data_IF_326758111308
#
_entry.id   IF_326758111308
#
_cell.length_a   1.000
_cell.length_b   1.000
_cell.length_c   1.000
_cell.angle_alpha   90.00
_cell.angle_beta   90.00
_cell.angle_gamma   90.00
#
_symmetry.space_group_name_H-M   'P 1'
#
loop_
_entity.id
_entity.type
_entity.pdbx_description
1 polymer ?
#
# COMPACT_ATOMS: atom_id res chain seq x y z
N UNK A 1 -15.48 -14.22 -25.42
CA UNK A 1 -15.43 -14.34 -24.91
C UNK A 1 -14.99 -13.98 -24.31
N UNK A 2 -15.42 -13.52 -24.62
CA UNK A 2 -14.47 -13.69 -24.40
C UNK A 2 -14.08 -13.17 -23.59
N UNK A 3 -13.96 -13.60 -23.55
CA UNK A 3 -13.19 -12.95 -23.52
C UNK A 3 -13.41 -12.59 -23.07
N UNK A 4 -13.21 -13.08 -22.74
CA UNK A 4 -12.50 -13.05 -22.49
C UNK A 4 -12.35 -12.14 -21.73
N UNK A 5 -12.59 -12.85 -22.02
CA UNK A 5 -11.67 -12.66 -21.85
C UNK A 5 -10.98 -11.64 -21.44
N UNK A 6 -10.68 -11.62 -21.46
CA UNK A 6 -10.11 -11.71 -21.19
C UNK A 6 -9.59 -10.98 -21.03
N UNK A 7 -9.55 -11.43 -21.22
CA UNK A 7 -8.87 -10.75 -20.84
C UNK A 7 -8.17 -10.39 -20.16
N UNK A 8 -8.21 -10.77 -20.13
CA UNK A 8 -7.10 -10.33 -21.10
C UNK A 8 -6.55 -9.32 -20.38
N UNK A 9 -5.87 -9.49 -20.81
CA UNK A 9 -4.84 -9.09 -21.05
C UNK A 9 -4.99 -7.93 -20.25
N UNK A 10 -5.77 -6.99 -20.70
CA UNK A 10 -5.56 -5.70 -20.16
C UNK A 10 -6.57 -6.28 -18.68
N UNK A 11 -6.95 -6.96 -18.71
CA UNK A 11 -7.45 -7.78 -18.02
C UNK A 11 -6.67 -7.94 -16.37
N UNK A 12 -5.17 -7.62 -16.69
CA UNK A 12 -4.23 -7.84 -15.88
C UNK A 12 -4.88 -7.30 -14.26
N UNK A 13 -4.73 -8.36 -13.72
CA UNK A 13 -5.11 -7.81 -12.09
C UNK A 13 -4.17 -6.73 -11.46
N UNK A 14 -4.39 -5.89 -10.86
CA UNK A 14 -4.05 -5.04 -9.81
C UNK A 14 -3.02 -5.66 -8.74
N UNK A 15 -1.72 -5.47 -8.27
CA UNK A 15 -1.44 -5.73 -6.80
C UNK A 15 -1.29 -4.81 -6.15
N UNK A 16 -1.32 -5.08 -5.00
CA UNK A 16 -1.41 -3.77 -3.70
C UNK A 16 -0.33 -4.97 -2.91
N UNK A 17 0.59 -4.32 -2.39
CA UNK A 17 1.16 -4.89 -1.41
C UNK A 17 0.83 -3.91 -0.15
N UNK A 18 0.38 -4.73 1.14
CA UNK A 18 0.30 -4.41 2.79
C UNK A 18 1.48 -4.86 3.68
N UNK A 19 2.06 -3.59 4.11
CA UNK A 19 2.88 -3.73 5.00
C UNK A 19 2.32 -3.11 6.41
N UNK A 20 1.95 -4.18 7.47
CA UNK A 20 1.24 -4.15 8.38
C UNK A 20 2.24 -5.59 8.95
N UNK A 21 2.41 -4.84 10.36
CA UNK A 21 2.87 -5.98 11.68
C UNK A 21 1.43 -6.60 12.51
N UNK A 22 0.55 -5.54 12.61
CA UNK A 22 -0.68 -6.15 13.03
C UNK A 22 -1.03 -7.01 12.29
N UNK A 23 -1.57 -8.88 12.92
CA UNK A 23 -2.78 -9.23 12.33
C UNK A 23 -4.33 -9.00 11.66
N UNK A 24 -4.42 -8.52 12.98
CA UNK A 24 -6.19 -7.77 12.82
C UNK A 24 -6.27 -7.03 11.36
N UNK A 25 -5.32 -6.33 11.92
CA UNK A 25 -5.05 -5.06 10.99
C UNK A 25 -4.63 -5.33 9.58
N UNK A 26 -3.91 -6.50 9.29
CA UNK A 26 -3.73 -6.93 8.21
C UNK A 26 -4.94 -8.02 7.51
N UNK A 27 -5.75 -8.62 8.25
CA UNK A 27 -6.80 -9.32 7.96
C UNK A 27 -8.18 -8.34 7.68
N UNK A 28 -8.10 -7.46 8.37
CA UNK A 28 -9.50 -6.35 7.94
C UNK A 28 -8.86 -5.73 6.52
N UNK A 29 -7.56 -5.46 6.14
CA UNK A 29 -7.20 -4.61 4.78
C UNK A 29 -7.59 -5.86 3.94
N UNK A 30 -6.82 -6.99 4.13
CA UNK A 30 -6.96 -7.89 3.33
C UNK A 30 -8.30 -8.21 2.86
N UNK A 31 -9.42 -8.33 3.75
CA UNK A 31 -10.45 -8.87 3.29
C UNK A 31 -11.09 -7.52 2.59
N UNK A 32 -10.96 -6.23 3.19
CA UNK A 32 -11.83 -5.28 2.26
C UNK A 32 -11.61 -4.81 0.92
N UNK A 33 -10.10 -5.58 0.31
CA UNK A 33 -9.43 -5.58 -0.69
C UNK A 33 -9.95 -7.11 -1.65
N UNK A 34 -10.26 -7.82 -1.17
CA UNK A 34 -11.26 -8.98 -1.30
C UNK A 34 -12.06 -8.71 -2.53
N UNK A 35 -13.09 -7.67 -2.07
CA UNK A 35 -13.68 -6.87 -3.31
C UNK A 35 -13.23 -6.14 -4.20
N UNK A 36 -12.23 -5.77 -4.44
CA UNK A 36 -11.54 -5.36 -5.55
C UNK A 36 -10.93 -6.35 -6.43
N UNK A 37 -10.84 -6.92 -7.50
CA UNK A 37 -10.76 -8.22 -8.45
C UNK A 37 -8.86 -7.52 -8.17
N UNK A 38 -7.95 -7.83 -7.08
CA UNK A 38 -6.73 -7.36 -7.27
C UNK A 38 -5.93 -8.43 -6.70
N UNK A 39 -4.58 -8.60 -7.15
CA UNK A 39 -3.62 -9.84 -6.20
C UNK A 39 -3.44 -9.22 -4.88
N UNK A 40 -2.95 -9.44 -3.73
CA UNK A 40 -2.84 -9.13 -2.56
C UNK A 40 -1.21 -9.69 -2.16
N UNK A 41 -0.41 -8.83 -1.49
CA UNK A 41 0.61 -9.50 -1.37
C UNK A 41 0.82 -8.60 0.06
N UNK A 42 1.28 -9.54 0.81
CA UNK A 42 1.48 -8.94 2.78
C UNK A 42 2.94 -9.08 3.37
N UNK A 43 3.34 -8.06 3.55
CA UNK A 43 4.65 -8.27 4.21
C UNK A 43 4.11 -7.96 5.85
N UNK A 44 5.31 -8.01 6.91
CA UNK A 44 5.01 -7.99 8.21
C UNK A 44 6.01 -6.73 9.20
N UNK A 45 6.98 -6.85 8.03
CA UNK A 45 8.29 -5.44 8.29
C UNK A 45 8.45 -5.03 7.22
N UNK A 46 9.77 -3.98 7.14
CA UNK A 46 10.23 -2.96 6.59
C UNK A 46 11.01 -3.94 5.42
N UNK A 47 11.41 -4.64 5.93
CA UNK A 47 12.69 -5.38 5.16
C UNK A 47 12.14 -6.90 3.68
N UNK A 48 10.75 -7.28 4.21
CA UNK A 48 10.41 -7.82 3.34
C UNK A 48 9.71 -6.82 2.80
N UNK A 49 8.77 -6.06 3.13
CA UNK A 49 8.68 -4.91 2.34
C UNK A 49 9.42 -4.81 1.31
N UNK A 50 10.66 -4.36 1.34
CA UNK A 50 11.27 -3.87 0.10
C UNK A 50 11.29 -4.85 -1.01
N UNK A 51 11.95 -6.25 0.13
CA UNK A 51 12.40 -7.06 -0.74
C UNK A 51 11.03 -7.88 -2.10
N UNK A 52 10.20 -7.46 -1.03
CA UNK A 52 8.77 -8.04 -2.15
C UNK A 52 8.27 -7.14 -3.24
N UNK A 53 8.62 -5.77 -3.01
CA UNK A 53 8.21 -4.85 -3.47
C UNK A 53 8.97 -4.75 -4.96
N UNK A 54 10.48 -5.20 -4.83
CA UNK A 54 11.42 -5.38 -5.89
C UNK A 54 11.18 -6.78 -6.51
N UNK A 55 10.72 -7.63 -6.08
CA UNK A 55 10.51 -8.91 -6.54
C UNK A 55 9.04 -8.93 -7.32
N UNK A 56 7.67 -8.16 -7.10
CA UNK A 56 6.70 -7.90 -7.00
C UNK A 56 6.11 -6.80 -8.07
N UNK A 57 6.89 -5.95 -7.96
CA UNK A 57 6.54 -4.37 -8.43
C UNK A 57 5.24 -3.93 -8.30
N UNK A 58 4.65 -4.04 -6.67
CA UNK A 58 3.48 -3.88 -7.14
C UNK A 58 2.94 -2.62 -7.67
N UNK A 59 1.52 -2.54 -7.88
CA UNK A 59 0.81 -1.22 -8.15
C UNK A 59 0.53 -0.09 -7.36
N UNK A 60 0.78 -0.83 -6.18
CA UNK A 60 0.19 0.49 -5.02
C UNK A 60 0.72 -0.04 -3.58
N UNK A 61 1.18 0.49 -2.68
CA UNK A 61 1.71 0.13 -1.38
C UNK A 61 0.99 0.78 -0.24
N UNK A 62 0.15 -0.15 0.39
CA UNK A 62 -0.09 0.41 1.78
C UNK A 62 0.81 0.62 3.06
N UNK A 63 1.58 1.12 3.16
CA UNK A 63 2.53 1.10 4.22
C UNK A 63 2.55 1.69 5.80
N UNK A 64 2.43 0.70 6.77
CA UNK A 64 2.27 1.32 7.97
C UNK A 64 3.23 1.60 8.49
N UNK A 65 3.47 3.35 9.30
CA UNK A 65 4.47 4.03 9.21
C UNK A 65 4.77 3.23 10.31
N UNK A 66 4.26 2.56 11.49
CA UNK A 66 4.93 2.05 12.62
C UNK A 66 4.77 0.78 12.86
N UNK A 67 6.21 0.80 12.25
CA UNK A 67 6.51 -0.90 11.99
C UNK A 67 7.71 -1.06 12.96
N UNK A 68 7.69 -2.52 13.43
CA UNK A 68 9.21 -2.70 14.69
C UNK A 68 10.40 -2.35 13.69
N UNK A 69 11.39 -1.85 14.37
CA UNK A 69 12.69 -1.99 13.82
C UNK A 69 13.23 -0.67 12.70
N UNK A 70 11.94 -0.76 11.77
CA UNK A 70 12.39 0.32 10.68
C UNK A 70 11.14 1.21 10.64
N UNK A 71 11.00 2.19 10.44
CA UNK A 71 10.22 2.81 10.24
C UNK A 71 9.29 2.59 8.85
N UNK A 72 8.32 2.70 8.61
CA UNK A 72 7.65 2.54 7.26
C UNK A 72 8.15 4.07 6.75
N UNK A 73 8.15 5.02 7.05
CA UNK A 73 8.60 6.32 6.10
C UNK A 73 9.86 5.89 5.95
N UNK A 74 10.89 5.78 6.55
CA UNK A 74 11.86 5.27 6.23
C UNK A 74 12.15 4.20 5.14
N UNK A 75 11.04 2.91 4.98
CA UNK A 75 10.97 2.22 3.82
C UNK A 75 10.49 3.01 2.83
N UNK A 76 9.26 3.72 2.52
CA UNK A 76 8.87 4.58 1.53
C UNK A 76 10.13 5.16 0.66
N UNK A 77 11.52 6.31 1.90
CA UNK A 77 12.29 6.52 1.34
C UNK A 77 13.57 5.59 0.37
N UNK A 78 13.56 4.63 1.04
CA UNK A 78 14.09 3.85 0.09
C UNK A 78 13.26 3.29 -1.26
N UNK A 79 12.16 3.23 -1.06
CA UNK A 79 11.47 2.94 -2.34
C UNK A 79 11.70 4.24 -3.12
N UNK A 80 11.44 4.90 -3.18
CA UNK A 80 11.59 6.45 -3.87
C UNK A 80 13.23 6.85 -4.17
N UNK A 81 14.22 6.33 -3.62
CA UNK A 81 15.32 6.33 -3.96
C UNK A 81 15.54 4.94 -5.24
N UNK A 82 14.46 4.06 -5.65
CA UNK A 82 14.94 3.31 -6.33
C UNK A 82 14.31 3.30 -7.49
N UNK A 83 14.80 3.69 -8.53
CA UNK A 83 14.28 4.06 -9.90
C UNK A 83 13.52 2.96 -10.21
N UNK A 84 13.44 1.88 -10.16
CA UNK A 84 12.76 0.67 -11.00
C UNK A 84 11.45 0.65 -9.69
N UNK A 85 11.42 1.80 -8.54
CA UNK A 85 10.10 1.87 -7.89
C UNK A 85 9.35 2.50 -6.74
N UNK A 86 10.27 3.68 -7.58
CA UNK A 86 10.11 5.24 -7.48
C UNK A 86 8.45 5.72 -8.17
N UNK A 87 8.00 4.98 -8.66
CA UNK A 87 6.73 5.48 -9.16
C UNK A 87 5.16 4.75 -8.75
N UNK A 88 5.87 3.83 -7.58
CA UNK A 88 4.74 3.16 -7.39
C UNK A 88 4.40 4.05 -6.20
N UNK A 89 3.06 4.31 -6.16
CA UNK A 89 2.25 5.07 -5.24
C UNK A 89 2.24 4.57 -4.22
N UNK A 90 2.44 4.79 -2.32
CA UNK A 90 2.82 4.81 -1.16
C UNK A 90 1.64 5.41 -0.24
N UNK A 91 0.62 4.62 -0.09
CA UNK A 91 -0.09 5.46 0.90
C UNK A 91 0.19 5.15 2.37
N UNK A 92 0.02 6.00 3.18
CA UNK A 92 0.64 5.72 4.65
C UNK A 92 -0.47 5.05 5.48
N UNK A 93 -0.57 4.10 6.66
CA UNK A 93 -1.30 3.98 7.50
C UNK A 93 -0.75 4.62 8.59
N UNK A 94 -1.42 5.22 9.95
CA UNK A 94 -1.07 5.84 10.50
C UNK A 94 -1.86 6.68 11.72
N UNK A 95 -1.56 6.24 13.21
CA UNK A 95 -2.36 6.54 14.25
C UNK A 95 -2.27 7.72 14.40
N UNK A 96 -1.60 8.44 13.83
CA UNK A 96 -0.95 9.88 14.54
C UNK A 96 -1.86 10.41 13.41
N UNK A 97 -2.42 11.32 13.09
CA UNK A 97 -3.02 12.65 12.22
C UNK A 97 -2.65 14.17 12.33
N UNK A 98 -1.81 14.45 13.27
CA UNK A 98 -1.63 15.67 13.36
C UNK A 98 -0.89 16.24 12.41
N UNK A 99 -0.98 17.60 12.02
CA UNK A 99 -0.53 18.62 10.83
C UNK A 99 0.79 18.07 10.42
N UNK A 100 1.86 18.32 12.12
CA UNK A 100 3.51 18.23 11.56
C UNK A 100 3.37 16.39 11.16
N UNK A 101 2.77 15.73 11.58
CA UNK A 101 2.67 14.11 10.60
C UNK A 101 2.53 13.77 9.33
N UNK A 102 1.31 14.70 9.24
CA UNK A 102 0.76 15.15 7.45
C UNK A 102 1.96 15.29 6.47
N UNK A 103 2.82 16.23 7.40
CA UNK A 103 3.95 16.95 6.67
C UNK A 103 5.14 16.10 6.38
N UNK A 104 4.95 15.55 7.38
CA UNK A 104 6.21 14.36 7.42
C UNK A 104 6.12 13.23 6.19
N UNK A 105 4.86 12.71 6.64
CA UNK A 105 4.44 11.87 5.76
C UNK A 105 4.55 11.79 3.99
N UNK A 106 4.37 13.27 3.97
CA UNK A 106 4.08 13.54 2.41
C UNK A 106 5.19 13.85 2.06
N UNK A 107 6.29 14.71 2.67
CA UNK A 107 7.69 14.81 2.82
C UNK A 107 8.52 13.63 2.57
N UNK A 108 7.79 12.31 3.36
CA UNK A 108 8.99 11.08 3.18
C UNK A 108 8.70 10.43 1.80
N UNK A 109 7.22 10.61 0.79
CA UNK A 109 6.87 10.36 0.00
C UNK A 109 5.57 9.66 -0.46
N UNK A 110 4.96 9.56 0.80
CA UNK A 110 3.40 9.42 0.45
C UNK A 110 2.69 10.29 0.14
N UNK A 111 1.75 9.77 -0.95
CA UNK A 111 1.06 10.11 -1.98
C UNK A 111 -0.27 10.50 -1.05
N UNK A 112 -0.62 9.98 -0.28
CA UNK A 112 -1.79 10.26 0.77
C UNK A 112 -1.56 9.37 2.50
N UNK A 113 -2.34 9.47 2.90
CA UNK A 113 -2.66 8.83 4.53
C UNK A 113 -3.68 8.57 4.95
N UNK A 114 -4.06 7.35 5.60
CA UNK A 114 -5.27 7.12 6.22
C UNK A 114 -4.94 6.79 7.32
N UNK A 115 -5.91 7.32 8.64
CA UNK A 115 -5.76 7.46 9.65
C UNK A 115 -6.35 5.71 10.42
N UNK A 116 -5.62 5.18 11.05
CA UNK A 116 -6.48 4.37 12.13
C UNK A 116 -6.72 5.17 13.30
N UNK A 117 -8.12 4.39 13.59
CA UNK A 117 -8.89 2.96 13.27
C UNK A 117 -9.41 3.71 12.04
N UNK A 118 -9.48 2.80 10.53
CA UNK A 118 -9.55 3.21 9.40
C UNK A 118 -11.45 3.40 9.28
N UNK A 119 -11.75 4.48 8.32
CA UNK A 119 -13.10 4.30 7.99
C UNK A 119 -13.23 3.30 6.81
N UNK A 120 -13.59 2.45 6.42
CA UNK A 120 -13.97 1.40 5.82
C UNK A 120 -14.46 2.51 4.35
N UNK A 121 -15.12 3.78 4.37
CA UNK A 121 -15.37 4.15 2.60
C UNK A 121 -14.47 5.05 2.19
N UNK A 122 -13.82 5.52 3.38
CA UNK A 122 -12.44 6.51 3.19
C UNK A 122 -11.81 5.98 2.36
N UNK A 123 -10.89 4.37 3.54
CA UNK A 123 -10.24 3.22 2.95
C UNK A 123 -10.42 3.00 1.05
N UNK A 124 -11.62 2.61 0.99
CA UNK A 124 -11.95 1.66 -0.24
C UNK A 124 -11.86 3.07 -1.64
N UNK A 125 -12.00 4.36 -1.24
CA UNK A 125 -12.25 5.42 -2.20
C UNK A 125 -10.46 5.83 -2.29
N UNK A 126 -9.89 6.20 -0.99
CA UNK A 126 -8.44 6.36 -1.14
C UNK A 126 -7.89 5.48 -1.82
N UNK A 127 -8.21 3.92 -1.69
CA UNK A 127 -7.83 3.14 -2.68
C UNK A 127 -8.01 3.09 -4.23
N UNK A 128 -9.27 2.73 -4.63
CA UNK A 128 -9.53 2.82 -6.01
C UNK A 128 -9.04 4.21 -6.54
N UNK A 129 -9.04 5.56 -5.89
CA UNK A 129 -8.19 6.58 -6.53
C UNK A 129 -6.90 6.43 -7.44
N UNK A 130 -6.55 5.54 -6.41
CA UNK A 130 -4.90 5.27 -7.23
C UNK A 130 -4.86 4.26 -8.16
N UNK A 131 -5.72 3.24 -7.76
CA UNK A 131 -5.70 2.21 -8.61
C UNK A 131 -5.96 2.43 -9.91
N UNK A 132 -7.12 3.06 -9.98
CA UNK A 132 -7.25 3.41 -11.65
C UNK A 132 -6.94 5.36 -11.70
#
# INVERSE_FOLDING_TARGET
MVVDALPTDGTKQKTILIVENNELNMNLFNDLLEAYDCNILQARNGMDALRMAREHKPDLILMDIQLPEISGLEVTKWIKEDESLRCIPVIALTAFAMKDDEETIRAGGCVAYIVKPISVSYFLETIQKYLD
#
